data_IF_345218811161
#
_entry.id   IF_345218811161
#
_cell.length_a   1.000
_cell.length_b   1.000
_cell.length_c   1.000
_cell.angle_alpha   90.00
_cell.angle_beta   90.00
_cell.angle_gamma   90.00
#
_symmetry.space_group_name_H-M   'P 1'
#
loop_
_entity.id
_entity.type
_entity.pdbx_description
1 polymer ?
#
# COMPACT_ATOMS: atom_id res chain seq x y z
N UNK A 1 -25.78 0.28 5.77
CA UNK A 1 -24.03 -0.07 5.62
C UNK A 1 -23.80 1.21 6.03
N UNK A 2 -22.80 1.11 7.22
CA UNK A 2 -22.09 2.18 7.53
C UNK A 2 -20.87 2.70 6.30
N UNK A 3 -20.69 3.00 5.71
CA UNK A 3 -19.90 3.45 4.66
C UNK A 3 -18.48 4.08 5.07
N UNK A 4 -18.06 3.11 5.80
CA UNK A 4 -16.27 3.93 6.20
C UNK A 4 -15.82 4.40 5.10
N UNK A 5 -15.29 5.58 4.95
CA UNK A 5 -14.49 6.78 4.78
C UNK A 5 -13.15 5.87 4.06
N UNK A 6 -12.35 6.00 2.93
CA UNK A 6 -11.40 5.19 2.56
C UNK A 6 -10.09 5.76 3.35
N UNK A 7 -9.01 5.06 3.81
CA UNK A 7 -8.10 5.52 4.95
C UNK A 7 -6.67 5.27 3.75
N UNK A 8 -6.19 6.57 2.91
CA UNK A 8 -5.44 6.40 2.03
C UNK A 8 -4.31 6.82 2.41
N UNK A 9 -2.70 6.44 2.39
CA UNK A 9 -1.49 7.37 2.67
C UNK A 9 -1.53 7.71 1.28
N UNK A 10 0.10 9.26 1.96
CA UNK A 10 0.78 10.02 1.19
C UNK A 10 0.92 9.82 -0.11
N UNK A 11 1.12 8.17 -0.95
CA UNK A 11 0.89 8.05 -2.06
C UNK A 11 -0.47 7.35 -2.34
N UNK A 12 -1.29 7.16 -1.83
CA UNK A 12 -2.74 6.54 -2.34
C UNK A 12 -2.98 4.88 -2.14
N UNK A 13 -2.18 4.69 -1.37
CA UNK A 13 -2.25 2.88 -0.81
C UNK A 13 -3.73 2.83 0.17
N UNK A 14 -4.46 2.13 0.30
CA UNK A 14 -5.42 2.00 1.10
C UNK A 14 -5.23 1.03 2.77
N UNK A 15 -4.86 1.96 3.73
CA UNK A 15 -4.56 1.16 5.27
C UNK A 15 -5.82 0.12 5.38
N UNK A 16 -7.30 1.01 5.20
CA UNK A 16 -8.23 -0.22 5.67
C UNK A 16 -8.17 -1.11 4.93
N UNK A 17 -7.86 -1.45 3.64
CA UNK A 17 -7.78 -2.79 3.18
C UNK A 17 -5.99 -3.72 3.35
N UNK A 18 -5.50 -2.77 3.72
CA UNK A 18 -3.79 -3.58 4.11
C UNK A 18 -3.85 -4.46 5.51
N UNK A 19 -3.75 -5.91 5.30
CA UNK A 19 -3.93 -6.90 6.13
C UNK A 19 -2.60 -6.52 7.27
N UNK A 20 -1.43 -5.82 6.75
CA UNK A 20 -0.53 -5.36 7.32
C UNK A 20 -0.78 -3.94 8.47
N UNK A 21 -1.66 -3.24 8.50
CA UNK A 21 -2.46 -1.97 8.86
C UNK A 21 -2.62 -2.79 10.59
N UNK A 22 -2.06 -1.70 11.16
CA UNK A 22 -2.18 -2.70 13.18
C UNK A 22 -3.86 -2.41 13.36
N UNK A 23 -4.35 -1.79 13.37
CA UNK A 23 -5.94 -2.03 13.23
C UNK A 23 -6.43 -3.31 12.92
N UNK A 24 -6.42 -3.66 11.22
CA UNK A 24 -6.47 -5.01 10.96
C UNK A 24 -5.65 -5.70 11.54
N UNK A 25 -4.80 -5.67 12.06
CA UNK A 25 -3.66 -6.80 12.44
C UNK A 25 -4.10 -6.99 14.05
N UNK A 26 -4.87 -6.00 15.02
CA UNK A 26 -5.42 -6.33 15.92
C UNK A 26 -6.77 -6.88 15.80
N UNK A 27 -7.63 -6.41 15.10
CA UNK A 27 -8.52 -7.32 14.61
C UNK A 27 -8.80 -8.77 13.92
N UNK A 28 -7.38 -8.98 13.22
CA UNK A 28 -7.56 -10.32 12.53
C UNK A 28 -5.84 -10.87 12.66
N UNK A 29 -5.64 -11.10 13.99
CA UNK A 29 -3.99 -11.38 14.23
C UNK A 29 -3.48 -12.32 12.76
N UNK A 30 -3.77 -13.89 12.59
CA UNK A 30 -3.82 -14.33 11.27
C UNK A 30 -3.16 -13.44 10.15
N UNK A 31 -3.44 -12.35 10.02
CA UNK A 31 -3.06 -11.52 8.52
C UNK A 31 -2.05 -11.24 8.47
N UNK A 32 -0.95 -11.70 9.53
CA UNK A 32 0.60 -11.33 9.29
C UNK A 32 0.87 -12.73 8.85
N UNK A 33 0.52 -13.83 9.22
CA UNK A 33 0.83 -15.19 8.79
C UNK A 33 0.58 -15.29 6.56
N UNK A 34 -1.33 -14.72 6.77
CA UNK A 34 -1.93 -14.45 5.31
C UNK A 34 -1.14 -14.07 4.35
N UNK A 35 -0.53 -12.89 4.49
CA UNK A 35 0.29 -11.86 4.32
C UNK A 35 1.39 -11.82 3.68
N UNK A 36 1.98 -12.52 4.98
CA UNK A 36 3.76 -12.78 4.66
C UNK A 36 3.82 -14.13 3.43
N UNK A 37 3.12 -14.83 3.84
CA UNK A 37 2.83 -16.51 2.46
C UNK A 37 2.21 -15.67 1.34
N UNK A 38 1.25 -14.99 1.46
CA UNK A 38 1.00 -13.99 0.09
C UNK A 38 1.73 -13.08 -0.81
N UNK A 39 2.43 -12.51 0.23
CA UNK A 39 3.63 -12.08 -0.14
C UNK A 39 4.94 -12.68 -1.14
N UNK A 40 5.24 -13.86 -0.58
CA UNK A 40 6.29 -14.73 -0.90
C UNK A 40 5.77 -15.32 -2.23
N UNK A 41 4.51 -15.78 -2.21
CA UNK A 41 3.80 -16.34 -3.54
C UNK A 41 3.79 -15.47 -4.44
N UNK A 42 3.35 -14.44 -4.47
CA UNK A 42 3.18 -13.43 -5.86
C UNK A 42 4.02 -12.90 -5.94
N UNK A 43 5.10 -11.92 -5.04
CA UNK A 43 6.19 -11.50 -5.19
C UNK A 43 7.64 -12.05 -4.54
N UNK A 44 8.03 -13.04 -4.02
CA UNK A 44 9.16 -14.33 -4.02
C UNK A 44 9.64 -13.37 -2.84
N UNK A 45 9.49 -12.10 -2.36
CA UNK A 45 9.60 -12.13 -0.36
C UNK A 45 8.65 -12.41 0.28
N UNK A 46 9.97 -12.33 1.70
CA UNK A 46 9.43 -12.92 3.12
C UNK A 46 9.63 -11.98 3.52
N UNK A 47 8.63 -11.40 4.79
CA UNK A 47 8.43 -10.69 5.68
C UNK A 47 7.77 -11.44 6.64
N UNK A 48 9.01 -11.93 8.41
CA UNK A 48 8.27 -12.53 8.86
C UNK A 48 7.02 -11.95 9.47
N UNK A 49 6.35 -13.07 9.64
CA UNK A 49 4.87 -12.91 10.35
C UNK A 49 5.17 -11.45 11.60
N UNK A 50 6.14 -11.94 12.77
CA UNK A 50 6.43 -10.65 13.66
C UNK A 50 6.30 -9.57 13.53
N UNK A 51 7.01 -9.73 12.40
CA UNK A 51 7.40 -8.15 11.36
C UNK A 51 5.95 -7.36 10.90
N UNK A 52 5.13 -7.79 10.92
CA UNK A 52 4.31 -7.15 9.61
C UNK A 52 3.65 -6.58 10.84
N UNK A 53 3.24 -5.50 10.73
CA UNK A 53 2.66 -4.56 11.99
C UNK A 53 3.09 -3.08 11.19
N UNK A 54 1.83 -2.43 10.79
CA UNK A 54 2.13 -0.91 10.20
C UNK A 54 1.14 0.11 10.77
N UNK A 55 1.41 1.05 11.58
CA UNK A 55 0.65 2.29 12.04
C UNK A 55 -0.02 3.03 10.39
N UNK A 56 0.63 2.74 9.63
CA UNK A 56 -0.01 3.90 8.01
C UNK A 56 1.05 5.02 8.94
N UNK A 57 1.22 5.76 6.91
CA UNK A 57 2.10 6.66 6.71
C UNK A 57 1.61 7.77 7.43
N UNK A 58 0.27 7.97 7.78
CA UNK A 58 -0.51 9.26 8.30
C UNK A 58 -0.45 9.68 9.86
N UNK A 59 0.01 8.12 10.20
CA UNK A 59 0.01 8.66 12.27
C UNK A 59 1.16 9.31 12.05
N UNK A 60 1.23 10.26 13.41
CA UNK A 60 1.92 10.54 14.01
C UNK A 60 3.40 9.64 14.50
N UNK A 61 5.06 9.68 14.21
CA UNK A 61 5.62 9.27 13.90
C UNK A 61 5.65 7.90 14.20
N UNK A 62 5.10 6.87 13.09
CA UNK A 62 4.85 5.41 13.10
C UNK A 62 5.66 4.54 13.11
N UNK A 63 5.19 3.04 13.13
CA UNK A 63 5.83 2.18 12.99
C UNK A 63 5.54 1.46 11.73
N UNK A 64 6.70 1.78 10.81
CA UNK A 64 6.29 1.57 9.40
C UNK A 64 6.77 0.25 8.83
N UNK A 65 6.56 -0.44 7.85
CA UNK A 65 7.33 -1.64 7.19
C UNK A 65 8.22 -1.19 6.18
N UNK A 66 7.71 -0.48 5.32
CA UNK A 66 8.44 -0.04 4.14
C UNK A 66 9.35 1.56 4.83
N UNK A 67 10.22 1.19 5.61
CA UNK A 67 11.37 2.51 5.86
C UNK A 67 11.86 3.70 5.07
N UNK A 68 12.13 2.82 3.46
CA UNK A 68 12.87 3.57 2.54
C UNK A 68 11.96 4.87 1.17
N UNK A 69 10.27 4.39 1.89
CA UNK A 69 9.72 5.37 0.91
C UNK A 69 10.11 6.39 0.43
N UNK A 70 10.55 6.93 -0.57
CA UNK A 70 10.89 8.37 -1.12
C UNK A 70 9.73 8.97 -1.20
N UNK A 71 8.23 8.66 -1.08
CA UNK A 71 7.41 9.34 -1.12
C UNK A 71 7.09 10.58 -0.06
N UNK A 72 7.59 9.92 1.54
CA UNK A 72 7.32 9.96 2.86
C UNK A 72 7.92 11.54 2.91
N UNK A 73 8.88 11.82 2.75
CA UNK A 73 9.77 13.08 3.07
C UNK A 73 8.94 13.89 2.03
N UNK A 74 8.86 13.98 0.81
CA UNK A 74 8.67 14.77 0.28
C UNK A 74 7.57 15.44 0.14
N UNK A 75 6.25 14.87 0.46
CA UNK A 75 4.88 15.35 0.62
C UNK A 75 4.99 15.93 1.59
N UNK A 76 5.79 15.89 3.11
CA UNK A 76 6.04 16.71 3.87
C UNK A 76 6.85 17.86 3.76
N UNK A 77 7.98 17.52 2.96
CA UNK A 77 9.17 18.97 2.65
C UNK A 77 8.03 19.90 1.81
N UNK A 78 7.23 19.39 1.24
CA UNK A 78 6.37 20.15 0.31
C UNK A 78 4.72 21.05 1.11
N UNK A 79 5.01 20.38 1.51
CA UNK A 79 3.83 20.83 2.74
C UNK A 79 2.08 20.38 2.16
N UNK A 80 2.53 19.45 1.58
CA UNK A 80 1.12 18.97 1.21
C UNK A 80 0.71 17.38 2.15
N UNK A 81 -0.41 16.99 1.74
CA UNK A 81 -0.86 15.78 2.25
C UNK A 81 -0.71 14.46 1.81
N UNK A 82 -0.59 14.65 0.39
CA UNK A 82 -0.55 13.86 -0.41
C UNK A 82 -0.20 13.82 -1.63
N UNK A 83 0.33 12.91 -2.65
CA UNK A 83 0.70 13.53 -4.39
C UNK A 83 0.01 14.16 -5.02
N UNK A 84 -1.81 13.68 -4.92
CA UNK A 84 -2.53 14.18 -5.34
C UNK A 84 -2.96 15.30 -5.25
N UNK A 85 -2.11 16.36 -4.19
CA UNK A 85 -2.43 17.64 -4.05
C UNK A 85 -0.93 18.18 -4.67
N UNK A 86 -0.17 17.93 -5.13
CA UNK A 86 1.19 18.14 -5.45
C UNK A 86 1.21 18.44 -7.07
N UNK A 87 2.16 19.76 -7.41
CA UNK A 87 1.72 19.92 -9.00
C UNK A 87 2.26 19.37 -10.24
N UNK A 88 3.98 18.59 -9.41
CA UNK A 88 4.37 18.16 -10.35
C UNK A 88 3.75 16.56 -10.13
N UNK A 89 2.89 15.99 -9.65
CA UNK A 89 2.00 15.40 -9.85
C UNK A 89 1.41 14.49 -11.57
N UNK A 90 1.96 12.86 -12.07
CA UNK A 90 3.13 12.30 -10.94
C UNK A 90 4.43 12.30 -11.55
N UNK A 91 5.24 12.28 -10.37
CA UNK A 91 6.66 12.65 -10.27
C UNK A 91 7.39 11.30 -10.23
N UNK A 92 8.57 11.25 -10.54
CA UNK A 92 9.48 10.02 -10.39
C UNK A 92 9.36 9.53 -8.88
N UNK A 93 9.55 10.44 -7.79
CA UNK A 93 9.44 9.91 -6.68
C UNK A 93 7.76 8.74 -6.22
N UNK A 94 6.66 9.38 -7.02
CA UNK A 94 5.55 8.82 -7.06
C UNK A 94 5.78 7.21 -8.18
N UNK A 95 6.02 7.50 -9.15
CA UNK A 95 6.14 6.37 -10.13
C UNK A 95 6.91 5.36 -9.52
N UNK A 96 8.02 5.52 -8.50
CA UNK A 96 8.62 4.44 -7.42
C UNK A 96 7.90 3.53 -6.93
N UNK A 97 6.92 4.33 -5.91
CA UNK A 97 5.86 3.19 -5.08
C UNK A 97 4.23 3.48 -6.12
N UNK A 98 4.59 3.79 -7.78
CA UNK A 98 3.12 3.36 -8.29
C UNK A 98 2.95 1.70 -8.64
N UNK A 99 1.70 1.50 -8.40
CA UNK A 99 1.51 -0.24 -8.11
C UNK A 99 -0.04 0.18 -9.45
N UNK A 100 -0.24 -0.80 -10.34
CA UNK A 100 -1.57 -1.18 -11.00
C UNK A 100 -1.34 -2.60 -11.31
N UNK A 101 -2.96 -2.90 -11.14
CA UNK A 101 -2.95 -4.63 -11.43
C UNK A 101 -2.26 -4.88 -12.68
N UNK A 102 -2.28 -4.18 -14.15
CA UNK A 102 -1.45 -4.38 -14.78
C UNK A 102 -0.25 -5.25 -15.25
N UNK A 103 0.67 -3.96 -14.62
CA UNK A 103 1.91 -4.23 -14.38
C UNK A 103 2.47 -5.23 -13.30
N UNK A 104 1.59 -5.40 -12.62
CA UNK A 104 1.67 -6.71 -11.61
C UNK A 104 2.10 -7.90 -12.29
N UNK A 105 0.19 -8.06 -13.15
CA UNK A 105 0.40 -9.35 -14.01
C UNK A 105 0.97 -9.20 -15.34
N UNK A 106 1.45 -8.30 -15.60
CA UNK A 106 2.68 -8.47 -17.00
C UNK A 106 3.38 -8.88 -16.50
N UNK A 107 4.07 -8.74 -15.13
CA UNK A 107 5.63 -9.56 -14.65
C UNK A 107 5.50 -10.85 -14.03
N UNK A 108 4.16 -11.39 -13.61
CA UNK A 108 4.36 -13.05 -13.49
C UNK A 108 3.66 -13.89 -14.84
N UNK A 109 4.27 -15.00 -14.58
CA UNK A 109 4.04 -15.93 -15.59
C UNK A 109 2.52 -16.41 -15.63
N UNK A 110 1.81 -16.22 -14.52
CA UNK A 110 0.49 -17.08 -14.81
C UNK A 110 -0.73 -15.67 -14.31
N UNK A 111 -1.52 -16.10 -14.20
CA UNK A 111 -2.87 -15.65 -14.22
C UNK A 111 -2.91 -15.15 -12.63
N UNK A 112 -2.79 -13.95 -11.71
CA UNK A 112 -3.70 -13.61 -10.51
C UNK A 112 -4.83 -14.15 -9.69
N UNK A 113 -4.68 -14.97 -8.93
CA UNK A 113 -5.93 -15.33 -8.73
C UNK A 113 -6.84 -14.15 -8.12
N UNK A 114 -8.36 -14.08 -8.51
CA UNK A 114 -8.92 -12.57 -8.13
C UNK A 114 -8.84 -12.07 -6.67
N UNK A 115 -8.56 -13.15 -5.41
CA UNK A 115 -8.65 -13.21 -4.37
C UNK A 115 -7.48 -12.69 -4.08
N UNK A 116 -6.23 -12.77 -4.53
CA UNK A 116 -4.39 -12.66 -4.37
C UNK A 116 -4.95 -11.29 -4.90
N UNK A 117 -5.38 -10.74 -6.10
CA UNK A 117 -5.12 -9.51 -6.52
C UNK A 117 -5.93 -8.82 -4.77
N UNK A 118 -7.44 -9.26 -4.53
CA UNK A 118 -8.37 -8.38 -3.83
C UNK A 118 -7.30 -8.06 -2.29
N UNK A 119 -6.44 -9.53 -2.00
CA UNK A 119 -5.98 -9.28 -0.78
C UNK A 119 -4.49 -8.78 -0.55
N UNK A 120 -4.00 -8.59 -1.86
CA UNK A 120 -2.05 -8.64 -1.92
C UNK A 120 -1.66 -7.65 -2.62
N UNK A 121 -2.77 -6.79 -3.65
CA UNK A 121 -2.21 -5.88 -4.65
C UNK A 121 -3.42 -4.91 -4.51
N UNK A 122 -4.85 -4.74 -4.54
CA UNK A 122 -5.67 -3.80 -4.86
C UNK A 122 -5.45 -3.12 -3.11
N UNK A 123 -4.67 -3.00 -2.13
CA UNK A 123 -4.26 -1.86 -1.07
C UNK A 123 -3.48 -1.42 -1.91
N UNK A 124 -2.52 -1.64 -2.70
CA UNK A 124 -1.58 -1.07 -3.04
C UNK A 124 -1.61 -0.10 -5.01
N UNK A 125 -2.56 -0.65 -5.27
CA UNK A 125 -3.21 -0.01 -6.63
C UNK A 125 -3.66 1.50 -6.45
N UNK A 126 -2.76 2.48 -6.59
CA UNK A 126 -2.81 3.55 -6.22
C UNK A 126 -2.76 4.78 -7.96
N UNK A 127 -2.33 4.31 -9.06
CA UNK A 127 -2.81 4.71 -9.97
C UNK A 127 -3.77 5.61 -9.87
N UNK A 128 -4.66 4.84 -10.22
CA UNK A 128 -6.36 4.74 -10.05
C UNK A 128 -6.85 5.41 -9.52
N UNK A 129 -6.66 5.70 -8.37
CA UNK A 129 -7.03 6.49 -7.33
C UNK A 129 -7.19 7.88 -7.59
N UNK A 130 -6.29 8.54 -8.24
CA UNK A 130 -5.91 9.84 -8.82
C UNK A 130 -5.55 9.94 -9.77
N UNK A 131 -6.68 10.03 -10.43
CA UNK A 131 -6.28 10.26 -11.99
C UNK A 131 -6.79 12.14 -12.10
N UNK A 132 -5.36 12.50 -13.01
CA UNK A 132 -5.64 14.15 -13.01
C UNK A 132 -5.86 13.98 -14.81
N UNK A 133 -6.85 14.25 -15.47
CA UNK A 133 -7.12 14.64 -16.63
C UNK A 133 -6.08 14.81 -17.47
#
# INVERSE_FOLDING_TARGET
MICMDPILTRCGYRCDLCMAFKPNVEAHPDNRQVLSDGWYKNFGFRIPPENISCDGCMSENPKLIDQTCPVRPCVIEHGVDNCSQCKDFPCSKFLERQVTFEQIQAGVPFEIPPDDRRCFILPYENKARWKRE
#
